data_IF_366326316788
#
_entry.id   IF_366326316788
#
_cell.length_a   1.000
_cell.length_b   1.000
_cell.length_c   1.000
_cell.angle_alpha   90.00
_cell.angle_beta   90.00
_cell.angle_gamma   90.00
#
_symmetry.space_group_name_H-M   'P 1'
#
loop_
_entity.id
_entity.type
_entity.pdbx_description
1 polymer ?
#
# COMPACT_ATOMS: atom_id res chain seq x y z
N UNK A 1 30.28 6.01 -5.36
CA UNK A 1 29.26 6.48 -6.32
C UNK A 1 28.24 5.48 -5.48
N UNK A 2 27.36 6.03 -5.22
CA UNK A 2 26.05 5.02 -4.90
C UNK A 2 24.62 5.34 -4.72
N UNK A 3 24.24 5.19 -6.33
CA UNK A 3 22.97 5.05 -6.42
C UNK A 3 22.32 3.88 -7.27
N UNK A 4 22.16 2.93 -6.09
CA UNK A 4 20.84 2.32 -6.47
C UNK A 4 19.61 2.66 -5.32
N UNK A 5 19.00 3.66 -5.49
CA UNK A 5 17.36 3.55 -4.95
C UNK A 5 15.96 3.96 -5.53
N UNK A 6 15.89 3.08 -6.68
CA UNK A 6 14.90 3.27 -7.38
C UNK A 6 13.93 1.88 -6.74
N UNK A 7 13.58 2.08 -5.99
CA UNK A 7 12.53 1.07 -5.16
C UNK A 7 11.36 1.85 -4.81
N UNK A 8 10.88 1.91 -6.68
CA UNK A 8 9.29 1.62 -6.41
C UNK A 8 8.17 3.10 -5.95
N UNK A 9 8.66 3.71 -6.82
CA UNK A 9 7.30 5.01 -6.74
C UNK A 9 6.92 4.36 -8.35
N UNK A 10 5.47 4.45 -7.82
CA UNK A 10 4.91 4.31 -9.27
C UNK A 10 4.82 5.24 -9.87
N UNK A 11 5.68 5.57 -11.25
CA UNK A 11 5.76 6.25 -11.93
C UNK A 11 4.66 6.83 -12.61
N UNK A 12 4.31 8.14 -11.81
CA UNK A 12 3.47 8.64 -12.31
C UNK A 12 3.62 8.94 -14.27
N UNK A 13 2.48 8.30 -14.37
CA UNK A 13 1.68 8.41 -15.69
C UNK A 13 1.22 9.83 -15.87
N UNK A 14 1.88 10.77 -16.29
CA UNK A 14 1.75 12.73 -15.80
C UNK A 14 0.99 13.00 -17.08
N UNK A 15 -0.24 12.46 -17.47
CA UNK A 15 -1.12 13.05 -18.42
C UNK A 15 -1.49 14.71 -17.61
N UNK A 16 -0.84 15.50 -18.82
CA UNK A 16 -1.35 16.93 -18.18
C UNK A 16 -2.64 17.26 -17.77
N UNK A 17 -2.96 17.58 -16.66
CA UNK A 17 -4.81 18.03 -16.58
C UNK A 17 -5.03 17.22 -15.02
N UNK A 18 -4.74 16.22 -14.46
CA UNK A 18 -5.58 15.90 -13.07
C UNK A 18 -4.54 16.70 -11.45
N UNK A 19 -5.60 17.23 -11.41
CA UNK A 19 -5.64 18.23 -9.86
C UNK A 19 -4.55 17.17 -8.92
N UNK A 20 -4.02 17.72 -8.07
CA UNK A 20 -3.74 17.52 -7.32
C UNK A 20 -4.16 16.41 -6.18
N UNK A 21 -3.91 15.17 -6.25
CA UNK A 21 -5.08 14.38 -5.49
C UNK A 21 -4.73 14.67 -4.19
N UNK A 22 -5.89 15.06 -3.32
CA UNK A 22 -6.16 15.38 -2.34
C UNK A 22 -5.68 14.53 -1.68
N UNK A 23 -4.90 14.31 -0.21
CA UNK A 23 -4.63 13.46 0.66
C UNK A 23 -5.54 13.10 1.54
N UNK A 24 -6.09 11.79 1.08
CA UNK A 24 -7.47 11.01 1.98
C UNK A 24 -6.94 10.47 3.19
N UNK A 25 -7.26 10.96 4.20
CA UNK A 25 -7.21 10.51 5.71
C UNK A 25 -8.73 9.60 5.27
N UNK A 26 -8.03 7.67 6.24
CA UNK A 26 -8.83 7.20 6.34
C UNK A 26 -9.19 7.07 7.96
N UNK A 27 -10.37 7.11 8.18
CA UNK A 27 -11.53 6.65 9.44
C UNK A 27 -10.36 5.27 10.29
N UNK A 28 -10.23 5.18 11.91
CA UNK A 28 -9.76 4.00 12.25
C UNK A 28 -10.26 2.91 11.39
N UNK A 29 -11.86 2.61 11.77
CA UNK A 29 -12.78 1.58 11.02
C UNK A 29 -12.43 1.30 9.45
N UNK A 30 -12.30 1.95 8.65
CA UNK A 30 -11.84 1.68 7.56
C UNK A 30 -10.40 1.50 7.66
N UNK A 31 -9.52 1.77 8.23
CA UNK A 31 -8.13 1.05 8.43
C UNK A 31 -8.28 -0.34 8.92
N UNK A 32 -9.23 -0.44 9.71
CA UNK A 32 -9.01 -2.09 10.73
C UNK A 32 -9.60 -3.12 9.48
N UNK A 33 -10.81 -2.45 8.79
CA UNK A 33 -11.28 -2.93 7.45
C UNK A 33 -10.42 -3.72 6.71
N UNK A 34 -10.04 -2.55 6.35
CA UNK A 34 -8.30 -2.88 5.03
C UNK A 34 -7.79 -3.87 5.67
N UNK A 35 -7.19 -3.52 7.16
CA UNK A 35 -6.32 -4.59 7.14
C UNK A 35 -6.71 -5.90 7.44
N UNK A 36 -7.94 -6.43 8.03
CA UNK A 36 -8.44 -7.49 8.32
C UNK A 36 -8.66 -7.74 6.75
N UNK A 37 -8.71 -7.54 5.83
CA UNK A 37 -9.19 -7.99 3.96
C UNK A 37 -7.37 -8.15 3.66
N UNK A 38 -6.69 -7.08 4.33
CA UNK A 38 -5.33 -7.70 3.54
C UNK A 38 -4.36 -8.83 4.22
N UNK A 39 -5.25 -8.97 5.60
CA UNK A 39 -4.04 -10.30 5.75
C UNK A 39 -5.12 -11.57 5.68
N UNK A 40 -6.26 -11.45 5.39
CA UNK A 40 -6.52 -12.38 4.61
C UNK A 40 -5.91 -12.66 2.66
N UNK A 41 -6.09 -11.66 2.18
CA UNK A 41 -5.50 -11.94 0.58
C UNK A 41 -4.94 -10.36 0.78
N UNK A 42 -3.62 -10.36 0.06
CA UNK A 42 -2.43 -8.88 -0.01
C UNK A 42 -2.76 -8.83 -1.25
N UNK A 43 -3.16 -9.00 -2.23
CA UNK A 43 -3.82 -8.60 -3.54
C UNK A 43 -5.18 -8.84 -4.11
N UNK A 44 -6.06 -7.59 -4.35
CA UNK A 44 -7.44 -7.10 -4.70
C UNK A 44 -7.50 -7.39 -5.91
N UNK A 45 -8.54 -8.11 -6.53
CA UNK A 45 -8.44 -8.39 -8.03
C UNK A 45 -10.12 -8.01 -8.40
N UNK A 46 -10.32 -6.93 -9.40
CA UNK A 46 -11.50 -6.34 -9.66
C UNK A 46 -12.52 -6.35 -9.08
N UNK A 47 -13.55 -7.41 -9.15
CA UNK A 47 -14.78 -7.61 -8.32
C UNK A 47 -14.32 -7.59 -6.52
N UNK A 48 -13.51 -8.29 -5.94
CA UNK A 48 -12.94 -8.07 -4.58
C UNK A 48 -13.30 -6.68 -3.55
N UNK A 49 -12.14 -5.71 -4.92
CA UNK A 49 -11.76 -4.37 -4.85
C UNK A 49 -13.05 -3.48 -4.99
N UNK A 50 -13.94 -4.10 -5.74
CA UNK A 50 -14.95 -3.01 -5.94
C UNK A 50 -16.12 -3.30 -4.57
N UNK A 51 -16.31 -4.54 -4.43
CA UNK A 51 -16.96 -5.11 -2.96
C UNK A 51 -16.17 -4.04 -1.63
N UNK A 52 -15.17 -4.23 -1.22
CA UNK A 52 -14.40 -3.17 -0.29
C UNK A 52 -14.60 -2.33 -0.68
N UNK A 53 -13.97 -1.42 -1.61
CA UNK A 53 -14.23 -0.11 -1.84
C UNK A 53 -15.68 0.30 -1.84
N UNK A 54 -16.71 -0.65 -2.09
CA UNK A 54 -18.10 0.00 -1.67
C UNK A 54 -18.75 0.21 -0.48
N UNK A 55 -18.31 -1.22 0.59
CA UNK A 55 -18.16 -1.68 1.99
C UNK A 55 -18.04 -0.53 2.77
N UNK A 56 -16.58 0.37 2.25
CA UNK A 56 -16.24 1.57 2.85
C UNK A 56 -16.26 2.98 2.84
N UNK A 57 -16.84 3.02 1.92
CA UNK A 57 -16.75 4.42 1.34
C UNK A 57 -16.02 4.80 0.09
N UNK A 58 -15.08 3.98 -0.42
CA UNK A 58 -14.03 4.41 -0.86
C UNK A 58 -14.01 4.14 -2.56
N UNK A 59 -12.94 4.85 -3.04
CA UNK A 59 -12.83 4.63 -4.17
C UNK A 59 -12.13 3.28 -5.09
N UNK A 60 -12.16 2.58 -5.58
CA UNK A 60 -11.31 1.23 -6.09
C UNK A 60 -9.92 1.92 -6.43
N UNK A 61 -9.66 2.98 -6.59
CA UNK A 61 -8.42 3.38 -7.12
C UNK A 61 -7.68 3.68 -5.32
N UNK A 62 -8.43 4.44 -4.50
CA UNK A 62 -7.86 4.91 -3.26
C UNK A 62 -7.68 3.36 -2.59
N UNK A 63 -8.69 1.91 -2.93
CA UNK A 63 -8.11 0.45 -2.41
C UNK A 63 -7.02 -0.03 -2.79
N UNK A 64 -6.87 0.37 -3.99
CA UNK A 64 -6.05 -0.01 -4.87
C UNK A 64 -4.59 0.17 -4.32
N UNK A 65 -4.48 1.49 -3.89
CA UNK A 65 -3.16 2.21 -3.71
C UNK A 65 -3.21 2.19 -1.91
N UNK A 66 -3.93 1.79 -1.60
CA UNK A 66 -3.62 1.23 0.22
C UNK A 66 -2.94 0.28 -0.25
N UNK A 67 -3.79 -0.86 -1.20
CA UNK A 67 -2.77 -2.42 -0.52
C UNK A 67 -1.51 -2.18 -1.45
N UNK A 68 -1.27 -1.46 -2.33
CA UNK A 68 0.21 -1.34 -3.06
C UNK A 68 0.85 -0.98 -1.59
N UNK A 69 0.63 0.46 -1.29
CA UNK A 69 1.62 0.77 0.35
C UNK A 69 1.70 -0.05 1.14
N UNK A 70 0.37 -0.76 1.59
CA UNK A 70 0.51 -1.67 2.61
C UNK A 70 1.62 -2.56 2.36
N UNK A 71 1.78 -3.50 1.17
CA UNK A 71 2.69 -4.37 0.46
C UNK A 71 4.33 -4.04 0.63
N UNK A 72 4.47 -2.37 0.01
CA UNK A 72 5.73 -2.03 0.43
C UNK A 72 6.12 -2.00 1.94
N UNK A 73 5.32 -1.58 2.76
CA UNK A 73 5.19 -1.42 4.39
C UNK A 73 5.67 -2.82 5.22
N UNK A 74 4.85 -3.76 4.56
CA UNK A 74 5.22 -5.33 4.67
C UNK A 74 6.35 -5.85 4.40
N UNK A 75 6.92 -5.73 2.88
CA UNK A 75 8.28 -5.90 2.71
C UNK A 75 9.13 -5.40 3.53
N UNK A 76 9.18 -3.99 3.67
CA UNK A 76 10.00 -3.49 4.63
C UNK A 76 10.22 -4.19 5.90
N UNK A 77 9.10 -4.30 6.72
CA UNK A 77 9.37 -4.82 7.85
C UNK A 77 9.84 -6.20 8.08
N UNK A 78 9.80 -6.82 6.59
CA UNK A 78 10.34 -8.49 6.77
C UNK A 78 12.28 -8.49 6.85
N UNK A 79 12.27 -7.50 5.71
CA UNK A 79 13.94 -7.11 5.21
C UNK A 79 14.15 -6.26 6.81
N UNK A 80 13.91 -5.60 7.62
CA UNK A 80 14.15 -4.89 8.65
C UNK A 80 14.64 -6.15 9.86
N UNK A 81 13.32 -6.88 9.81
CA UNK A 81 13.65 -8.23 10.77
C UNK A 81 14.66 -9.01 10.44
N UNK A 82 15.16 -8.86 9.10
CA UNK A 82 16.30 -9.72 8.72
C UNK A 82 16.89 -9.50 8.87
N UNK A 83 17.84 -7.98 8.95
CA UNK A 83 18.67 -6.87 9.20
C UNK A 83 18.79 -7.19 10.52
N UNK A 84 17.67 -6.77 11.78
CA UNK A 84 18.10 -7.29 12.89
C UNK A 84 18.52 -8.21 13.21
N UNK A 85 18.11 -9.11 12.61
CA UNK A 85 19.21 -10.55 13.10
C UNK A 85 20.44 -10.83 12.75
N UNK A 86 20.39 -10.36 11.51
CA UNK A 86 22.08 -10.13 11.01
C UNK A 86 22.94 -9.55 12.54
N UNK A 87 22.33 -8.46 12.46
CA UNK A 87 23.24 -7.40 13.97
C UNK A 87 23.50 -8.16 15.09
N UNK A 88 22.52 -9.06 15.32
CA UNK A 88 22.52 -10.08 16.64
C UNK A 88 23.59 -11.09 16.81
N UNK A 89 23.86 -11.82 15.46
CA UNK A 89 25.03 -12.52 15.61
C UNK A 89 26.28 -12.36 15.00
N UNK A 90 27.04 -10.97 15.33
CA UNK A 90 28.22 -10.09 15.04
C UNK A 90 28.46 -9.30 16.47
#
# INVERSE_FOLDING_TARGET
GFLISKCCLPLLKAKPGKAKRVRTIFSSEQLARLEQEFARQQYLVGQERCLLASSLHLTEEQVKVWFQNRRIKWRKQSLEQQQAKRAKMG
#
